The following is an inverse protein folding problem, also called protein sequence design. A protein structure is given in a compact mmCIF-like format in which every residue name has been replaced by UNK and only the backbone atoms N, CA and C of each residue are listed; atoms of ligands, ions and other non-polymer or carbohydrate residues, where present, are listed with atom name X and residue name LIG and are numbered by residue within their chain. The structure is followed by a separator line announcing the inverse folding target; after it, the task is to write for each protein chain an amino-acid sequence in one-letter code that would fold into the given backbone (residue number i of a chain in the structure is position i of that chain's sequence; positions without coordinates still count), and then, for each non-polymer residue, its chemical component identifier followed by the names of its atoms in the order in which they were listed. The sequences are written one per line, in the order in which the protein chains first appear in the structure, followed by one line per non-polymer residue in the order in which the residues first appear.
data_IF_447463317985
#
_entry.id   IF_447463317985
#
_cell.length_a   1.000
_cell.length_b   1.000
_cell.length_c   1.000
_cell.angle_alpha   90.00
_cell.angle_beta   90.00
_cell.angle_gamma   90.00
#
_symmetry.space_group_name_H-M   'P 1'
#
loop_
_entity.id
_entity.type
_entity.pdbx_description
1 polymer ?
#
# COMPACT_ATOMS: atom_id res chain seq x y z
N UNK A 1 -29.61 4.62 -26.07
CA UNK A 1 -27.90 4.97 -25.31
C UNK A 1 -27.35 4.45 -25.87
N UNK A 2 -25.81 4.76 -25.58
CA UNK A 2 -24.71 3.62 -26.12
C UNK A 2 -23.60 4.00 -25.50
N UNK A 3 -22.33 3.42 -25.29
CA UNK A 3 -22.02 3.19 -24.31
C UNK A 3 -19.79 3.27 -25.42
N UNK A 4 -18.82 4.10 -24.41
CA UNK A 4 -17.43 3.89 -24.96
C UNK A 4 -16.77 2.89 -24.66
N UNK A 5 -15.56 2.56 -25.68
CA UNK A 5 -15.21 1.60 -25.32
C UNK A 5 -13.55 2.02 -25.51
N UNK A 6 -12.56 1.98 -24.59
CA UNK A 6 -10.96 2.28 -24.80
C UNK A 6 -10.59 1.60 -24.00
N UNK A 7 -8.63 1.35 -24.22
CA UNK A 7 -8.03 0.41 -23.60
C UNK A 7 -7.43 1.01 -22.04
N UNK A 8 -7.44 0.28 -21.32
CA UNK A 8 -7.06 0.08 -19.90
C UNK A 8 -5.87 -0.90 -18.96
N UNK A 9 -5.41 -0.48 -18.63
CA UNK A 9 -4.13 -1.39 -18.13
C UNK A 9 -5.20 -1.89 -16.36
N UNK A 10 -4.83 -3.19 -16.75
CA UNK A 10 -4.56 -4.05 -15.65
C UNK A 10 -3.83 -4.52 -15.11
N UNK A 11 -3.46 -4.29 -13.77
CA UNK A 11 -2.39 -4.77 -13.14
C UNK A 11 -2.54 -5.36 -12.26
N UNK A 12 -1.24 -6.19 -11.56
CA UNK A 12 -1.43 -7.39 -9.96
C UNK A 12 -0.43 -5.96 -9.13
N UNK A 13 -1.42 -5.96 -8.25
CA UNK A 13 -0.64 -4.57 -7.43
C UNK A 13 0.41 -5.41 -6.42
N UNK A 14 0.20 -6.54 -5.55
CA UNK A 14 0.77 -7.32 -4.68
C UNK A 14 2.35 -7.60 -5.55
N UNK A 15 2.11 -7.98 -6.80
CA UNK A 15 2.98 -8.58 -7.80
C UNK A 15 3.96 -7.62 -8.26
N UNK A 16 3.26 -6.12 -8.49
CA UNK A 16 4.48 -5.30 -8.81
C UNK A 16 5.14 -4.60 -7.77
N UNK A 17 4.62 -4.60 -6.43
CA UNK A 17 5.39 -4.33 -5.50
C UNK A 17 6.61 -5.40 -4.80
N UNK A 18 6.41 -6.73 -5.57
CA UNK A 18 7.77 -7.72 -5.17
C UNK A 18 8.53 -7.63 -6.47
N UNK A 19 8.17 -7.37 -7.34
CA UNK A 19 9.51 -7.15 -8.40
C UNK A 19 9.85 -6.06 -8.43
N UNK A 20 9.47 -5.04 -7.74
CA UNK A 20 10.30 -3.53 -7.62
C UNK A 20 11.31 -4.00 -6.48
N UNK A 21 10.69 -4.68 -5.30
CA UNK A 21 11.40 -4.78 -3.69
C UNK A 21 12.63 -6.23 -4.67
N UNK A 22 12.43 -7.35 -5.64
CA UNK A 22 13.45 -8.35 -5.76
C UNK A 22 14.12 -7.46 -6.84
N UNK A 23 14.07 -6.19 -7.89
CA UNK A 23 15.13 -5.47 -8.64
C UNK A 23 16.03 -4.63 -7.31
N UNK A 24 15.03 -3.90 -6.69
CA UNK A 24 16.23 -3.37 -5.42
C UNK A 24 17.18 -4.29 -4.96
N UNK A 25 16.90 -5.87 -4.48
CA UNK A 25 17.86 -6.34 -4.12
C UNK A 25 18.82 -6.84 -5.07
N UNK A 26 18.48 -7.47 -5.80
CA UNK A 26 19.21 -7.66 -6.99
C UNK A 26 20.40 -6.27 -7.39
N UNK A 27 19.85 -5.60 -7.12
CA UNK A 27 20.78 -4.30 -7.38
C UNK A 27 21.96 -3.35 -5.81
N UNK A 28 21.44 -4.74 -4.76
CA UNK A 28 22.84 -4.53 -3.50
C UNK A 28 21.63 -4.04 -2.33
N UNK A 29 20.55 -3.82 -2.85
CA UNK A 29 19.50 -3.17 -1.35
C UNK A 29 19.45 -4.24 -0.44
N UNK A 30 19.73 -4.15 0.57
CA UNK A 30 19.25 -4.88 1.97
C UNK A 30 17.52 -4.91 1.90
N UNK A 31 16.51 -5.69 1.86
CA UNK A 31 15.32 -5.77 1.70
C UNK A 31 15.53 -6.81 3.01
N UNK A 32 14.17 -6.67 4.15
CA UNK A 32 13.80 -6.63 5.17
C UNK A 32 12.09 -6.93 5.34
N UNK A 33 11.43 -7.92 5.51
CA UNK A 33 10.30 -7.91 5.70
C UNK A 33 10.03 -8.52 7.59
N UNK A 34 8.68 -8.53 8.06
CA UNK A 34 8.94 -8.81 9.56
C UNK A 34 9.51 -7.64 10.56
N UNK A 35 10.13 -6.92 9.55
CA UNK A 35 10.86 -6.05 10.66
C UNK A 35 10.06 -4.71 11.33
N UNK A 36 9.65 -4.16 12.43
CA UNK A 36 8.81 -3.20 12.60
C UNK A 36 9.83 -1.80 13.24
N UNK A 37 9.57 -0.49 12.46
CA UNK A 37 10.28 0.09 13.08
C UNK A 37 9.15 0.68 14.45
N UNK A 38 10.08 0.90 15.41
CA UNK A 38 9.59 0.85 16.70
C UNK A 38 9.76 2.08 17.38
N UNK A 39 11.07 2.85 17.16
CA UNK A 39 11.75 4.25 17.43
C UNK A 39 12.56 5.12 16.54
N UNK A 40 12.47 6.50 16.60
CA UNK A 40 13.63 6.84 15.81
C UNK A 40 15.07 6.87 16.18
N UNK A 41 16.31 7.04 15.99
CA UNK A 41 17.18 7.49 16.95
C UNK A 41 18.07 8.44 16.21
N UNK A 42 18.86 9.79 17.46
CA UNK A 42 18.99 10.93 16.96
C UNK A 42 20.41 10.90 17.02
N UNK A 43 21.38 11.99 16.52
CA UNK A 43 22.63 12.12 16.91
C UNK A 43 22.44 13.49 17.99
N UNK A 44 23.67 13.71 18.20
CA UNK A 44 23.76 15.45 19.11
C UNK A 44 23.33 16.44 18.61
N UNK A 45 22.73 17.08 17.56
CA UNK A 45 22.01 18.12 17.45
C UNK A 45 20.69 17.40 16.65
N UNK A 46 20.23 16.73 17.67
CA UNK A 46 18.59 16.05 17.66
C UNK A 46 18.33 15.80 16.13
N UNK A 47 18.92 15.51 14.80
CA UNK A 47 18.84 15.00 13.43
C UNK A 47 18.74 13.42 13.72
N UNK A 48 17.68 12.33 13.03
CA UNK A 48 17.52 11.75 12.94
C UNK A 48 18.31 10.83 12.32
N UNK A 49 19.05 10.00 12.74
CA UNK A 49 20.11 9.08 12.11
C UNK A 49 20.12 7.58 12.48
N UNK A 50 19.02 6.90 12.48
CA UNK A 50 18.47 5.55 12.07
C UNK A 50 17.23 5.38 13.21
N UNK A 51 17.02 3.95 13.31
CA UNK A 51 15.54 3.47 14.12
C UNK A 51 16.30 2.33 15.15
N UNK A 52 15.23 1.90 15.87
CA UNK A 52 15.37 0.67 16.37
C UNK A 52 14.51 -0.15 15.70
N UNK A 53 14.83 -0.96 15.28
CA UNK A 53 13.85 -2.04 14.29
C UNK A 53 13.20 -3.00 15.30
N UNK A 54 12.60 -3.69 15.49
CA UNK A 54 11.96 -4.92 16.24
C UNK A 54 11.70 -5.79 14.75
N UNK A 55 12.04 -7.38 15.27
CA UNK A 55 11.86 -8.56 14.27
C UNK A 55 10.63 -8.88 14.65
N UNK A 56 9.82 -9.10 14.02
CA UNK A 56 7.96 -9.93 14.75
C UNK A 56 8.02 -11.28 14.84
N UNK A 57 9.31 -11.67 14.37
CA UNK A 57 9.44 -13.22 14.06
C UNK A 57 10.07 -13.46 15.55
N UNK A 58 11.19 -13.05 16.06
CA UNK A 58 11.74 -12.95 16.95
C UNK A 58 11.81 -12.40 18.46
N UNK A 59 10.63 -11.43 18.14
CA UNK A 59 10.71 -10.36 19.30
C UNK A 59 11.87 -9.34 19.48
N UNK A 60 13.26 -10.04 18.72
CA UNK A 60 14.35 -8.76 19.64
C UNK A 60 14.60 -7.46 18.63
N UNK A 61 14.87 -6.36 19.49
CA UNK A 61 15.12 -5.26 18.71
C UNK A 61 16.76 -4.83 18.67
N UNK A 62 16.77 -4.29 18.06
CA UNK A 62 17.97 -3.72 17.46
C UNK A 62 17.84 -2.25 16.48
N UNK A 63 19.50 -1.49 16.99
CA UNK A 63 19.39 -0.57 16.10
C UNK A 63 19.90 -0.47 14.68
N UNK A 64 19.49 0.12 13.57
CA UNK A 64 19.52 0.23 12.22
C UNK A 64 20.08 1.91 12.20
N UNK A 65 21.67 2.28 11.67
CA UNK A 65 22.01 3.39 11.59
C UNK A 65 21.90 4.08 10.10
N UNK A 66 21.41 5.19 9.52
CA UNK A 66 21.53 5.57 8.42
C UNK A 66 21.60 6.82 7.95
N UNK A 67 22.02 7.34 7.02
CA UNK A 67 22.54 8.60 6.68
C UNK A 67 21.19 9.50 6.94
N UNK A 68 19.92 8.81 6.35
CA UNK A 68 18.72 9.13 5.70
C UNK A 68 18.16 8.23 6.29
N UNK A 69 16.26 8.84 6.97
CA UNK A 69 15.35 8.15 6.75
C UNK A 69 13.89 8.49 6.63
N UNK A 70 13.25 7.29 5.69
CA UNK A 70 12.12 8.01 4.68
C UNK A 70 11.39 7.03 5.20
N UNK A 71 10.35 7.99 5.56
CA UNK A 71 8.44 7.02 6.02
C UNK A 71 7.69 7.43 5.02
N UNK A 72 7.73 6.11 4.29
CA UNK A 72 7.25 5.16 3.23
C UNK A 72 5.59 4.52 4.20
N UNK A 73 5.45 4.65 4.97
CA UNK A 73 4.52 3.55 5.82
C UNK A 73 3.10 3.82 5.32
N UNK A 74 2.38 4.10 3.95
CA UNK A 74 0.82 4.08 3.90
C UNK A 74 -0.04 5.13 4.80
N UNK A 75 -1.17 4.58 5.16
CA UNK A 75 -1.60 4.87 6.14
C UNK A 75 -1.38 4.72 7.11
N UNK A 76 0.03 4.17 7.70
CA UNK A 76 0.61 4.30 9.12
C UNK A 76 1.93 5.64 9.11
N UNK A 77 1.74 6.85 7.88
CA UNK A 77 2.51 7.64 8.56
C UNK A 77 2.57 8.09 9.39
N UNK A 78 1.08 8.43 9.96
CA UNK A 78 1.30 9.33 11.20
C UNK A 78 1.07 8.49 12.38
N UNK A 79 1.24 7.31 12.72
CA UNK A 79 1.71 6.61 13.51
C UNK A 79 3.46 6.56 13.70
N UNK A 80 3.88 6.21 12.18
CA UNK A 80 5.13 6.84 12.48
C UNK A 80 5.86 7.56 12.72
N UNK A 81 5.18 8.99 12.59
CA UNK A 81 5.76 9.88 12.61
C UNK A 81 5.04 10.30 14.08
N UNK A 82 4.04 9.92 14.71
CA UNK A 82 3.89 10.19 16.37
C UNK A 82 5.01 9.58 17.17
N UNK A 83 6.00 8.72 16.47
CA UNK A 83 7.59 8.44 17.32
C UNK A 83 8.58 9.55 16.85
N UNK A 84 8.34 10.57 16.37
CA UNK A 84 9.46 11.52 16.25
C UNK A 84 9.02 12.45 17.40
N UNK A 85 10.26 13.02 17.99
CA UNK A 85 9.89 14.53 18.57
C UNK A 85 9.20 15.82 17.82
N UNK A 86 9.58 15.77 16.97
CA UNK A 86 9.22 16.67 16.10
C UNK A 86 8.10 16.22 15.42
N UNK A 87 7.14 17.34 15.91
CA UNK A 87 5.37 17.25 15.95
C UNK A 87 5.07 18.37 15.06
N UNK A 88 3.85 17.67 14.18
CA UNK A 88 3.33 18.99 13.33
C UNK A 88 1.62 18.44 13.69
N UNK A 89 1.23 19.37 12.91
CA UNK A 89 -0.59 19.53 13.03
C UNK A 89 -1.13 18.82 11.56
N UNK A 90 -0.77 18.83 10.78
CA UNK A 90 -1.28 17.62 9.47
C UNK A 90 -1.20 16.31 9.87
N UNK A 91 -2.34 15.80 9.58
CA UNK A 91 -2.57 14.12 9.39
C UNK A 91 -3.52 13.97 8.08
N UNK A 92 -3.14 12.74 8.11
CA UNK A 92 -4.19 11.79 7.09
C UNK A 92 -5.38 11.28 7.29
N UNK A 93 -6.55 11.62 6.29
CA UNK A 93 -7.82 11.28 6.70
C UNK A 93 -8.05 9.60 6.00
N UNK A 94 -8.02 8.90 6.61
CA UNK A 94 -8.37 7.19 6.31
C UNK A 94 -9.72 7.32 5.41
N UNK A 95 -9.94 6.91 4.78
CA UNK A 95 -11.01 6.42 4.04
C UNK A 95 -11.09 4.49 3.30
N UNK A 96 -12.31 3.96 3.39
CA UNK A 96 -12.20 2.21 3.43
C UNK A 96 -12.95 1.87 2.49
N UNK A 97 -12.33 1.43 1.45
CA UNK A 97 -13.12 0.90 0.19
C UNK A 97 -12.95 -0.67 0.31
N UNK A 98 -13.76 -1.11 -0.74
CA UNK A 98 -14.17 -2.68 -0.57
C UNK A 98 -14.41 -3.43 -2.10
N UNK A 99 -13.78 -4.66 -1.97
CA UNK A 99 -14.02 -5.40 -3.24
C UNK A 99 -14.49 -6.78 -3.01
N UNK A 100 -15.71 -7.19 -3.64
CA UNK A 100 -16.41 -9.02 -3.49
C UNK A 100 -16.23 -9.39 -5.15
N UNK A 101 -15.72 -10.77 -4.62
CA UNK A 101 -15.70 -11.25 -5.68
C UNK A 101 -16.37 -12.30 -5.97
N UNK A 102 -16.71 -12.38 -7.33
CA UNK A 102 -18.46 -13.17 -7.83
C UNK A 102 -17.64 -14.84 -9.04
N UNK A 103 -18.09 -15.63 -8.51
CA UNK A 103 -17.85 -16.78 -9.88
C UNK A 103 -18.34 -16.49 -11.05
N UNK A 104 -17.66 -16.32 -11.93
CA UNK A 104 -17.97 -15.60 -13.57
C UNK A 104 -19.35 -16.80 -14.28
N UNK A 105 -19.10 -17.83 -13.73
CA UNK A 105 -20.51 -18.46 -13.73
C UNK A 105 -21.87 -17.81 -13.73
N UNK A 106 -21.52 -17.43 -12.66
CA UNK A 106 -22.81 -16.29 -11.78
C UNK A 106 -23.13 -15.02 -12.51
N UNK A 107 -21.95 -14.44 -12.95
CA UNK A 107 -21.68 -13.40 -13.35
C UNK A 107 -20.94 -13.55 -14.75
N UNK A 108 -21.10 -13.84 -15.89
CA UNK A 108 -20.26 -14.10 -17.16
C UNK A 108 -19.97 -12.77 -17.93
N UNK A 109 -19.10 -12.15 -16.87
CA UNK A 109 -18.89 -10.31 -17.36
C UNK A 109 -17.16 -11.41 -18.84
N UNK A 110 -17.81 -10.39 -19.96
CA UNK A 110 -16.69 -10.44 -20.92
C UNK A 110 -15.46 -9.44 -20.73
N UNK A 111 -15.56 -8.25 -20.36
CA UNK A 111 -14.38 -6.93 -19.85
C UNK A 111 -14.81 -6.32 -19.36
N UNK A 112 -14.08 -5.16 -18.86
CA UNK A 112 -14.34 -4.54 -17.60
C UNK A 112 -15.00 -3.65 -18.30
N UNK A 113 -15.63 -3.34 -17.14
CA UNK A 113 -16.70 -2.37 -17.05
C UNK A 113 -16.96 -1.41 -16.06
N UNK A 114 -17.11 0.06 -16.30
CA UNK A 114 -17.18 1.18 -15.76
C UNK A 114 -18.83 1.78 -15.40
N UNK A 115 -19.73 1.74 -14.24
CA UNK A 115 -20.64 2.45 -14.33
C UNK A 115 -21.07 3.36 -13.13
N UNK A 116 -22.19 4.12 -13.84
CA UNK A 116 -22.76 4.83 -12.57
C UNK A 116 -23.49 4.07 -11.35
N UNK A 117 -23.66 4.42 -9.88
CA UNK A 117 -24.96 4.53 -8.94
C UNK A 117 -25.83 5.17 -9.34
N UNK A 118 -26.92 4.85 -9.11
CA UNK A 118 -28.61 5.56 -9.45
C UNK A 118 -28.44 6.29 -8.23
N UNK A 119 -28.03 6.32 -7.12
CA UNK A 119 -28.58 6.88 -5.10
C UNK A 119 -26.82 7.71 -5.44
N UNK A 120 -25.98 7.33 -5.40
CA UNK A 120 -24.92 8.68 -4.43
C UNK A 120 -23.83 8.93 -5.48
N UNK A 121 -23.77 9.01 -6.74
CA UNK A 121 -23.40 9.67 -7.78
C UNK A 121 -21.95 8.97 -7.65
N UNK A 122 -21.81 8.00 -7.16
CA UNK A 122 -20.91 7.45 -7.59
C UNK A 122 -20.29 6.44 -8.62
N UNK A 123 -19.00 5.95 -8.74
CA UNK A 123 -19.45 4.82 -10.17
C UNK A 123 -18.47 3.48 -9.64
N UNK A 124 -18.91 2.78 -10.31
CA UNK A 124 -17.96 0.96 -9.73
C UNK A 124 -17.49 0.89 -11.00
N UNK A 125 -16.84 -0.34 -10.77
CA UNK A 125 -16.19 -0.97 -11.53
C UNK A 125 -16.52 -2.59 -11.71
N UNK A 126 -16.35 -3.82 -12.20
CA UNK A 126 -16.87 -4.39 -12.75
C UNK A 126 -15.68 -5.01 -13.21
N UNK A 127 -15.13 -6.23 -12.90
CA UNK A 127 -13.70 -6.50 -13.71
C UNK A 127 -13.60 -7.99 -13.92
N UNK A 128 -13.49 -8.68 -14.64
CA UNK A 128 -12.97 -10.10 -15.30
C UNK A 128 -11.56 -10.67 -14.38
N UNK A 129 -11.55 -11.42 -13.83
CA UNK A 129 -10.03 -11.90 -13.76
C UNK A 129 -10.07 -13.39 -13.43
N UNK A 130 -9.48 -14.29 -13.96
CA UNK A 130 -8.85 -15.51 -14.14
C UNK A 130 -10.21 -16.57 -13.54
N UNK A 131 -10.95 -16.21 -14.32
CA UNK A 131 -12.90 -17.21 -13.71
C UNK A 131 -13.34 -16.70 -12.87
N UNK A 132 -13.32 -15.41 -12.61
CA UNK A 132 -14.08 -14.64 -11.47
C UNK A 132 -14.18 -13.42 -11.86
N UNK A 133 -15.41 -12.58 -11.43
CA UNK A 133 -15.55 -11.11 -11.79
C UNK A 133 -15.12 -10.02 -10.17
N UNK A 134 -14.90 -9.31 -10.04
CA UNK A 134 -14.43 -8.69 -8.34
C UNK A 134 -15.10 -6.99 -9.33
N UNK A 135 -16.05 -6.72 -7.83
CA UNK A 135 -16.53 -5.50 -8.25
C UNK A 135 -16.25 -4.69 -7.06
N UNK A 136 -16.05 -3.25 -7.42
CA UNK A 136 -15.73 -2.51 -6.41
C UNK A 136 -15.05 -1.18 -6.97
N UNK A 137 -14.60 -0.07 -6.46
CA UNK A 137 -15.14 0.79 -4.88
C UNK A 137 -15.21 2.16 -5.34
#
# INVERSE_FOLDING_TARGET
KGGGSYVEYRTDDARLTIEVMKRAAEKGATVINHTKSVHFTYDSNEKVNGIHAEDQISGETYPIKAKKVINASGPWVDEVRSGDYARNNKQLRLTKGVHIVIDQSKFPLGQAVYFDTEKDGRMIFAIPREGKAYVGT
#
